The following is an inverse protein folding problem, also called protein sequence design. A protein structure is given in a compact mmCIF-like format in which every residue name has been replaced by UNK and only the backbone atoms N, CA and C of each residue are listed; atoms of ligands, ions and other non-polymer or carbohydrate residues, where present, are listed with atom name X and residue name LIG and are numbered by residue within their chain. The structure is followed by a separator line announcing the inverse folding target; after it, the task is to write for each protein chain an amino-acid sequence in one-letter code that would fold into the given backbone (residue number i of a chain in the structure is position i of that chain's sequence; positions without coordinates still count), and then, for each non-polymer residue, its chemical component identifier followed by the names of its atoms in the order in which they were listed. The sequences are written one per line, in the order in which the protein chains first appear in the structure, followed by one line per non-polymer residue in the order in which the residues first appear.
data_IF_177136677926
#
_entry.id   IF_177136677926
#
_cell.length_a   1.000
_cell.length_b   1.000
_cell.length_c   1.000
_cell.angle_alpha   90.00
_cell.angle_beta   90.00
_cell.angle_gamma   90.00
#
_symmetry.space_group_name_H-M   'P 1'
#
loop_
_entity.id
_entity.type
_entity.pdbx_description
1 polymer ?
#
# COMPACT_ATOMS: atom_id res chain seq x y z
N UNK A 1 2.84 -17.93 7.46
CA UNK A 1 1.06 -17.76 6.84
C UNK A 1 0.57 -16.80 7.45
N UNK A 2 -0.49 -16.39 8.51
CA UNK A 2 -1.18 -15.11 8.80
C UNK A 2 -0.43 -14.03 8.24
N UNK A 3 0.83 -13.39 8.72
CA UNK A 3 1.09 -12.15 7.92
C UNK A 3 0.99 -12.09 6.35
N UNK A 4 1.68 -13.78 5.89
CA UNK A 4 2.08 -13.32 4.38
C UNK A 4 0.12 -13.34 3.92
N UNK A 5 -0.49 -14.05 4.51
CA UNK A 5 -2.22 -13.83 4.01
C UNK A 5 -2.97 -12.23 4.01
N UNK A 6 -1.92 -11.64 5.51
CA UNK A 6 -2.56 -10.49 5.92
C UNK A 6 -2.01 -9.33 4.78
N UNK A 7 -0.43 -9.52 4.38
CA UNK A 7 -0.21 -8.86 3.07
C UNK A 7 -0.51 -8.77 2.08
N UNK A 8 -0.74 -10.02 1.44
CA UNK A 8 -1.74 -10.29 0.05
C UNK A 8 -2.82 -9.64 0.14
N UNK A 9 -3.97 -9.57 1.43
CA UNK A 9 -5.06 -8.84 1.77
C UNK A 9 -5.06 -7.73 1.51
N UNK A 10 -3.74 -6.62 2.33
CA UNK A 10 -3.64 -5.32 1.96
C UNK A 10 -3.30 -5.40 0.47
N UNK A 11 -2.49 -5.51 0.08
CA UNK A 11 -2.33 -5.34 -1.35
C UNK A 11 -3.15 -5.31 -2.31
N UNK A 12 -4.34 -6.35 -2.09
CA UNK A 12 -5.17 -6.38 -2.97
C UNK A 12 -6.36 -5.16 -2.73
N UNK A 13 -6.07 -4.79 -1.52
CA UNK A 13 -7.50 -3.46 -0.85
C UNK A 13 -6.68 -2.14 -1.68
N UNK A 14 -5.56 -2.31 -1.69
CA UNK A 14 -4.78 -0.89 -2.15
C UNK A 14 -5.38 -1.28 -3.77
N UNK A 15 -4.87 -2.40 -4.50
CA UNK A 15 -5.12 -1.81 -5.83
C UNK A 15 -6.46 -1.76 -6.66
N UNK A 16 -7.16 -2.19 -5.99
CA UNK A 16 -8.50 -2.15 -5.83
C UNK A 16 -8.72 -0.73 -5.95
N UNK A 17 -8.30 -0.29 -4.33
CA UNK A 17 -8.73 1.27 -4.50
C UNK A 17 -8.25 2.47 -5.28
N UNK A 18 -6.66 2.10 -5.45
CA UNK A 18 -5.95 2.56 -6.64
C UNK A 18 -6.70 2.50 -8.09
N UNK A 19 -7.13 1.62 -8.78
CA UNK A 19 -7.98 1.37 -9.40
C UNK A 19 -9.18 2.09 -9.64
N UNK A 20 -9.92 1.94 -8.23
CA UNK A 20 -11.39 2.58 -8.28
C UNK A 20 -11.05 4.20 -8.14
N UNK A 21 -9.77 4.74 -7.80
CA UNK A 21 -9.70 5.95 -8.29
C UNK A 21 -9.04 6.55 -9.23
N UNK A 22 -8.27 6.00 -10.03
CA UNK A 22 -7.48 6.00 -10.98
C UNK A 22 -6.43 6.70 -11.21
N UNK A 23 -5.78 6.28 -9.79
CA UNK A 23 -4.66 6.35 -9.04
C UNK A 23 -3.07 5.58 -9.78
N UNK A 24 -2.39 6.06 -10.32
CA UNK A 24 -1.28 5.39 -10.99
C UNK A 24 -0.33 5.07 -9.82
N UNK A 25 0.85 4.18 -10.04
CA UNK A 25 1.59 4.08 -9.22
C UNK A 25 2.74 4.93 -8.93
N UNK A 26 2.84 5.74 -10.31
CA UNK A 26 3.76 7.34 -9.66
C UNK A 26 2.86 7.89 -8.98
N UNK A 27 2.00 8.31 -9.37
CA UNK A 27 1.15 9.30 -8.64
C UNK A 27 1.20 9.09 -7.12
N UNK A 28 0.86 7.59 -6.76
CA UNK A 28 1.16 7.04 -5.27
C UNK A 28 2.18 7.43 -4.23
N UNK A 29 3.26 7.26 -5.38
CA UNK A 29 4.61 7.70 -5.31
C UNK A 29 5.21 8.65 -4.75
N UNK A 30 4.96 10.34 -5.24
CA UNK A 30 4.83 11.46 -5.30
C UNK A 30 3.69 11.71 -4.38
N UNK A 31 3.03 11.31 -3.95
CA UNK A 31 1.89 11.82 -2.91
C UNK A 31 2.22 11.60 -1.54
N UNK A 32 3.03 10.19 -1.59
CA UNK A 32 3.83 9.37 -0.32
C UNK A 32 5.24 9.60 0.04
N UNK A 33 5.66 11.00 -1.01
CA UNK A 33 7.71 11.61 -0.87
C UNK A 33 8.56 10.42 -0.96
N UNK A 34 8.17 9.25 -2.26
CA UNK A 34 9.18 8.21 -2.45
C UNK A 34 9.32 8.16 -3.94
N UNK A 35 10.46 7.30 -4.65
CA UNK A 35 11.43 6.84 -5.48
C UNK A 35 9.92 6.06 -6.30
N UNK A 36 9.48 6.39 -7.74
CA UNK A 36 8.87 5.62 -8.52
C UNK A 36 9.13 3.89 -8.50
N UNK A 37 10.16 3.81 -8.53
CA UNK A 37 11.01 2.25 -8.30
C UNK A 37 10.58 1.82 -6.97
N UNK A 38 10.81 2.60 -6.07
CA UNK A 38 10.99 2.13 -4.73
C UNK A 38 9.26 1.80 -4.28
N UNK A 39 8.33 2.25 -4.85
CA UNK A 39 7.07 2.18 -4.62
C UNK A 39 6.61 0.72 -5.54
N UNK A 40 7.08 0.74 -6.73
CA UNK A 40 6.61 -0.41 -6.97
C UNK A 40 7.52 -1.75 -6.37
N UNK A 41 8.60 -1.97 -5.78
CA UNK A 41 9.46 -2.96 -5.10
C UNK A 41 8.20 -2.72 -3.51
N UNK A 42 7.70 -2.17 -3.46
CA UNK A 42 7.01 -2.31 -1.43
C UNK A 42 5.34 -3.02 -2.41
N UNK A 43 4.75 -2.44 -3.53
CA UNK A 43 3.36 -3.16 -3.96
C UNK A 43 4.27 -4.84 -4.51
N UNK A 44 4.77 -4.60 -5.04
CA UNK A 44 5.12 -6.14 -5.65
C UNK A 44 6.07 -7.23 -4.06
N UNK A 45 6.24 -6.27 -2.95
CA UNK A 45 6.65 -7.00 -2.04
C UNK A 45 5.20 -7.99 -1.45
N UNK A 46 4.61 -6.61 -0.98
CA UNK A 46 3.01 -6.81 -0.33
C UNK A 46 2.27 -8.09 -1.46
N UNK A 47 2.73 -7.99 -2.63
CA UNK A 47 2.06 -9.09 -3.61
C UNK A 47 2.07 -9.99 -3.20
N UNK A 48 3.60 -10.65 -3.10
CA UNK A 48 4.18 -11.86 -2.53
C UNK A 48 4.01 -12.02 -1.17
N UNK A 49 3.87 -11.20 -0.06
CA UNK A 49 3.55 -11.44 1.23
C UNK A 49 4.11 -11.02 1.87
N UNK A 50 5.08 -9.92 1.62
CA UNK A 50 5.79 -9.41 2.56
C UNK A 50 5.34 -7.95 2.98
N UNK A 51 4.68 -7.74 4.34
CA UNK A 51 4.64 -6.64 4.62
C UNK A 51 5.62 -5.32 4.52
N UNK A 52 5.62 -3.59 3.71
CA UNK A 52 5.91 -3.10 3.80
C UNK A 52 6.63 -2.00 5.83
N UNK A 53 7.48 -1.66 5.95
CA UNK A 53 7.41 -0.73 7.18
C UNK A 53 5.99 0.02 7.35
N UNK A 54 5.71 -0.01 8.72
CA UNK A 54 4.31 0.23 8.94
C UNK A 54 4.42 1.53 8.30
N UNK A 55 5.43 2.70 8.59
CA UNK A 55 5.42 4.27 7.87
C UNK A 55 4.88 4.71 6.33
N UNK A 56 5.10 3.38 5.66
CA UNK A 56 4.92 3.21 4.56
C UNK A 56 2.94 2.74 3.91
N UNK A 57 2.70 1.82 5.28
CA UNK A 57 1.03 1.39 5.15
C UNK A 57 0.65 2.64 5.92
N UNK A 58 0.78 3.31 7.00
CA UNK A 58 0.23 5.04 7.06
C UNK A 58 0.29 6.16 5.72
N UNK A 59 1.17 5.76 5.33
CA UNK A 59 1.38 7.05 4.10
C UNK A 59 0.47 6.41 3.02
N UNK A 60 0.24 5.45 2.60
CA UNK A 60 -0.58 4.52 1.48
C UNK A 60 -1.89 4.98 2.05
N UNK A 61 -2.30 4.64 3.30
CA UNK A 61 -3.96 4.30 3.36
C UNK A 61 -4.97 6.15 3.10
N UNK A 62 -3.46 7.05 3.96
CA UNK A 62 -3.67 8.63 3.45
C UNK A 62 -3.99 8.76 1.98
N UNK A 63 -2.87 8.32 1.44
CA UNK A 63 -3.11 9.24 -0.08
C UNK A 63 -3.98 8.46 -0.66
N UNK A 64 -4.66 7.41 -0.25
CA UNK A 64 -5.62 6.86 -1.31
C UNK A 64 -6.77 7.05 -0.84
N UNK A 65 -6.77 7.13 0.28
CA UNK A 65 -8.27 7.47 1.77
C UNK A 65 -9.04 6.17 1.90
N UNK A 66 -7.93 5.21 2.33
CA UNK A 66 -8.78 4.18 2.48
C UNK A 66 -8.59 3.76 4.08
N UNK A 67 -8.96 3.08 4.76
CA UNK A 67 -8.38 2.90 6.02
C UNK A 67 -7.88 1.20 5.95
N UNK A 68 -6.53 1.42 6.00
CA UNK A 68 -6.27 -0.09 5.85
C UNK A 68 -5.18 -0.52 7.32
N UNK A 69 -5.37 0.12 8.14
CA UNK A 69 -4.87 -0.32 9.23
C UNK A 69 -5.17 0.69 10.34
N UNK A 70 -6.03 0.37 11.32
CA UNK A 70 -6.89 0.55 12.35
C UNK A 70 -5.92 1.17 13.56
N UNK A 71 -5.82 2.32 14.34
CA UNK A 71 -5.24 2.45 15.24
C UNK A 71 -5.93 3.10 16.47
N UNK A 72 -6.84 2.17 17.47
CA UNK A 72 -7.56 2.32 18.67
C UNK A 72 -6.56 3.23 19.54
N UNK A 73 -6.15 4.25 19.99
CA UNK A 73 -5.22 5.18 20.59
C UNK A 73 -6.52 5.77 21.67
#
# INVERSE_FOLDING_TARGET
MKMEETAKKLYIKIDFKMRRKKIKRCELAEKIGIKKGYMSDILIDMENGKLPPLKYLIRIQEAIEEELIFFNV
#
